data_IF_287045623992
#
_entry.id   IF_287045623992
#
_cell.length_a   1.000
_cell.length_b   1.000
_cell.length_c   1.000
_cell.angle_alpha   90.00
_cell.angle_beta   90.00
_cell.angle_gamma   90.00
#
_symmetry.space_group_name_H-M   'P 1'
#
loop_
_entity.id
_entity.type
_entity.pdbx_description
1 polymer ?
#
# COMPACT_ATOMS: atom_id res chain seq x y z
N UNK A 1 -2.87 14.96 -17.78
CA UNK A 1 -4.27 14.47 -17.90
C UNK A 1 -4.74 14.61 -16.10
N UNK A 2 -3.85 14.23 -15.44
CA UNK A 2 -3.96 13.82 -13.65
C UNK A 2 -3.85 15.16 -13.05
N UNK A 3 -2.94 16.45 -13.48
CA UNK A 3 -3.16 17.43 -12.44
C UNK A 3 -4.61 18.45 -12.93
N UNK A 4 -5.42 18.37 -14.24
CA UNK A 4 -6.40 19.27 -14.09
C UNK A 4 -7.50 18.65 -13.55
N UNK A 5 -7.59 17.00 -12.97
CA UNK A 5 -8.66 16.63 -12.08
C UNK A 5 -7.89 16.59 -10.75
N UNK A 6 -7.46 16.67 -10.08
CA UNK A 6 -6.84 16.83 -8.38
C UNK A 6 -6.23 18.73 -7.75
N UNK A 7 -6.71 19.05 -6.71
CA UNK A 7 -6.50 20.21 -6.29
C UNK A 7 -4.66 20.34 -6.28
N UNK A 8 -4.26 21.18 -6.68
CA UNK A 8 -2.81 21.84 -6.45
C UNK A 8 -2.59 21.99 -5.03
N UNK A 9 -3.56 22.85 -4.40
CA UNK A 9 -3.38 23.50 -3.28
C UNK A 9 -4.05 22.18 -2.43
N UNK A 10 -4.63 20.90 -2.47
CA UNK A 10 -4.88 19.97 -1.28
C UNK A 10 -2.66 18.94 -1.60
N UNK A 11 -2.40 18.97 -2.56
CA UNK A 11 -1.52 18.25 -2.78
C UNK A 11 0.00 19.10 -1.45
N UNK A 12 -0.47 20.31 -1.79
CA UNK A 12 0.80 21.66 -1.04
C UNK A 12 0.70 21.48 0.15
N UNK A 13 -1.02 21.56 0.98
CA UNK A 13 -1.40 21.00 2.51
C UNK A 13 -0.57 19.85 2.66
N UNK A 14 -1.24 18.93 2.15
CA UNK A 14 -0.37 17.76 2.47
C UNK A 14 1.33 17.46 2.49
N UNK A 15 1.62 18.02 1.62
CA UNK A 15 3.32 18.32 1.80
C UNK A 15 3.53 19.12 2.66
N UNK A 16 2.81 20.26 3.37
CA UNK A 16 3.12 21.30 4.52
C UNK A 16 2.59 19.98 5.73
N UNK A 17 1.56 19.81 5.92
CA UNK A 17 1.72 18.86 7.28
C UNK A 17 2.60 17.79 7.52
N UNK A 18 3.71 16.92 6.51
CA UNK A 18 4.65 16.39 7.01
C UNK A 18 6.21 17.15 6.75
N UNK A 19 6.29 17.97 5.89
CA UNK A 19 6.95 18.51 5.98
C UNK A 19 7.10 20.45 6.02
N UNK A 20 6.65 20.82 6.96
CA UNK A 20 6.80 22.48 7.46
C UNK A 20 7.64 23.63 6.97
N UNK A 21 8.62 22.88 6.73
CA UNK A 21 10.04 23.65 6.65
C UNK A 21 10.08 23.75 5.50
N UNK A 22 9.68 22.84 4.28
CA UNK A 22 10.41 22.70 2.84
C UNK A 22 9.89 23.98 1.94
N UNK A 23 10.53 24.67 1.36
CA UNK A 23 10.36 25.60 0.47
C UNK A 23 8.99 25.46 -0.69
N UNK A 24 9.52 26.48 -1.50
CA UNK A 24 8.26 26.47 -2.33
C UNK A 24 9.01 25.32 -3.60
N UNK A 25 9.87 25.32 -4.19
CA UNK A 25 10.49 24.83 -5.07
C UNK A 25 10.79 23.59 -4.56
N UNK A 26 11.29 23.14 -3.69
CA UNK A 26 11.22 21.52 -2.77
C UNK A 26 9.91 21.16 -3.31
N UNK A 27 9.02 21.59 -2.64
CA UNK A 27 7.33 21.44 -2.87
C UNK A 27 6.87 21.09 -4.42
N UNK A 28 7.58 21.46 -5.12
CA UNK A 28 7.00 21.97 -6.44
C UNK A 28 7.69 20.49 -7.13
N UNK A 29 8.78 20.50 -6.64
CA UNK A 29 9.95 19.28 -7.16
C UNK A 29 9.23 17.98 -6.59
N UNK A 30 8.87 17.69 -5.43
CA UNK A 30 8.22 16.64 -4.92
C UNK A 30 7.03 16.58 -6.11
N UNK A 31 6.05 17.62 -6.20
CA UNK A 31 5.14 17.29 -7.08
C UNK A 31 4.83 16.99 -8.07
N UNK A 32 6.18 17.65 -8.93
CA UNK A 32 6.17 17.03 -10.70
C UNK A 32 6.51 15.31 -10.73
N UNK A 33 7.84 15.10 -9.23
CA UNK A 33 8.17 13.64 -9.46
C UNK A 33 6.83 12.92 -8.97
N UNK A 34 6.32 13.52 -7.95
CA UNK A 34 4.51 12.48 -7.78
C UNK A 34 3.91 12.27 -9.28
N UNK A 35 3.61 13.48 -9.93
CA UNK A 35 3.10 12.93 -10.78
C UNK A 35 3.62 11.89 -12.30
N UNK A 36 5.07 12.70 -12.62
CA UNK A 36 6.07 11.47 -13.53
C UNK A 36 5.86 10.18 -12.79
N UNK A 37 6.06 9.80 -11.81
CA UNK A 37 6.02 8.54 -11.68
C UNK A 37 4.51 8.16 -11.29
N UNK A 38 3.61 8.53 -10.99
CA UNK A 38 2.11 8.48 -11.32
C UNK A 38 1.72 8.03 -13.12
N UNK A 39 2.64 9.04 -13.67
CA UNK A 39 2.43 8.74 -14.87
C UNK A 39 2.74 7.00 -15.72
N UNK A 40 3.86 6.95 -14.74
CA UNK A 40 4.56 6.05 -15.27
C UNK A 40 3.74 4.48 -14.93
N UNK A 41 3.37 4.60 -13.73
CA UNK A 41 2.29 3.49 -13.07
C UNK A 41 1.28 2.94 -13.90
N UNK A 42 0.73 4.27 -14.65
CA UNK A 42 -0.83 4.26 -15.80
C UNK A 42 0.03 3.40 -16.90
N UNK A 43 1.24 3.83 -17.06
CA UNK A 43 1.64 3.19 -18.62
C UNK A 43 2.25 1.93 -18.38
N UNK A 44 2.28 1.43 -17.03
CA UNK A 44 2.82 0.05 -16.69
C UNK A 44 1.35 -1.17 -16.58
N UNK A 45 0.64 -0.57 -16.50
CA UNK A 45 -0.60 -1.38 -16.68
C UNK A 45 -0.29 -2.41 -17.71
N UNK A 46 -0.51 -1.26 -18.74
CA UNK A 46 0.09 -2.37 -20.02
C UNK A 46 0.92 -3.39 -20.41
N UNK A 47 1.88 -3.37 -19.36
CA UNK A 47 2.76 -4.23 -18.95
C UNK A 47 2.88 -5.52 -17.81
N UNK A 48 1.85 -5.15 -17.29
CA UNK A 48 1.69 -6.11 -16.46
C UNK A 48 1.73 -7.59 -16.26
N UNK A 49 1.39 -7.80 -17.61
CA UNK A 49 1.49 -9.71 -18.19
C UNK A 49 3.06 -9.86 -18.41
N UNK A 50 3.67 -8.96 -18.83
CA UNK A 50 5.53 -9.10 -19.32
C UNK A 50 6.03 -8.94 -17.83
N UNK A 51 5.83 -8.16 -16.74
CA UNK A 51 6.06 -8.10 -15.24
C UNK A 51 6.06 -9.38 -14.64
N UNK A 52 4.68 -9.42 -14.96
CA UNK A 52 4.13 -11.16 -14.29
C UNK A 52 5.30 -12.37 -14.63
N UNK A 53 5.39 -12.67 -16.30
CA UNK A 53 6.56 -13.42 -16.69
C UNK A 53 7.43 -13.49 -16.56
N UNK A 54 8.26 -12.51 -16.77
CA UNK A 54 9.83 -12.31 -16.41
C UNK A 54 10.03 -12.57 -15.10
N UNK A 55 11.69 -12.95 -15.19
CA UNK A 55 12.39 -12.89 -14.10
C UNK A 55 12.09 -12.26 -13.13
N UNK A 56 12.02 -12.18 -12.30
CA UNK A 56 11.88 -10.71 -11.31
C UNK A 56 13.52 -10.37 -11.35
N UNK A 57 14.16 -10.77 -10.87
CA UNK A 57 15.68 -10.43 -10.71
C UNK A 57 16.29 -9.52 -11.97
N UNK A 58 15.51 -9.38 -12.86
CA UNK A 58 16.01 -8.22 -14.12
C UNK A 58 15.36 -6.79 -13.91
N UNK A 59 14.70 -6.84 -13.08
CA UNK A 59 13.62 -5.26 -12.78
C UNK A 59 13.68 -4.92 -11.51
N UNK A 60 13.36 -6.07 -10.33
CA UNK A 60 13.29 -5.79 -9.23
C UNK A 60 14.51 -6.78 -7.92
N UNK A 61 14.99 -5.81 -7.75
CA UNK A 61 15.93 -6.37 -6.47
C UNK A 61 14.79 -6.55 -5.16
N UNK A 62 14.65 -7.49 -4.59
CA UNK A 62 13.96 -8.18 -3.73
C UNK A 62 15.04 -8.33 -2.15
N UNK A 63 14.39 -7.41 -1.03
CA UNK A 63 15.03 -7.47 0.30
C UNK A 63 13.96 -7.87 1.12
N UNK A 64 14.38 -9.16 2.01
CA UNK A 64 13.66 -9.92 3.00
C UNK A 64 12.84 -10.88 1.94
N UNK A 65 13.33 -11.67 1.27
CA UNK A 65 12.88 -12.91 0.26
C UNK A 65 12.19 -13.86 1.50
N UNK A 66 13.20 -14.34 2.27
CA UNK A 66 13.05 -15.01 3.48
C UNK A 66 12.43 -14.90 4.45
N UNK A 67 11.62 -13.92 4.38
CA UNK A 67 10.17 -13.52 5.12
C UNK A 67 9.18 -14.19 4.68
N UNK A 68 9.17 -14.12 3.58
CA UNK A 68 8.08 -14.77 2.80
C UNK A 68 7.97 -16.21 2.49
N UNK A 69 9.15 -16.96 2.47
CA UNK A 69 9.38 -18.16 2.82
C UNK A 69 8.99 -18.61 3.92
N UNK A 70 9.47 -17.74 4.96
CA UNK A 70 9.23 -18.36 6.70
C UNK A 70 7.52 -18.16 6.99
N UNK A 71 6.76 -17.37 5.98
CA UNK A 71 5.47 -17.12 6.34
C UNK A 71 4.85 -18.24 5.34
N UNK A 72 5.45 -18.59 4.14
CA UNK A 72 4.74 -19.83 3.35
C UNK A 72 4.68 -21.08 4.21
N UNK A 73 6.22 -21.70 4.57
CA UNK A 73 6.46 -22.43 5.43
C UNK A 73 5.41 -22.67 6.98
N UNK A 74 5.13 -21.26 7.70
CA UNK A 74 4.24 -21.32 8.71
C UNK A 74 2.46 -21.98 8.25
N UNK A 75 2.46 -21.70 7.24
CA UNK A 75 0.89 -21.73 6.68
C UNK A 75 0.10 -20.78 7.59
N UNK A 76 0.16 -20.14 8.49
CA UNK A 76 -0.28 -19.02 9.80
C UNK A 76 -0.88 -17.16 8.53
N UNK A 77 -1.45 -16.81 8.18
CA UNK A 77 -2.37 -15.75 7.24
C UNK A 77 -1.61 -14.43 8.24
N UNK A 78 -0.94 -13.67 7.72
CA UNK A 78 -0.64 -12.54 8.03
C UNK A 78 -1.51 -11.15 7.18
N UNK A 79 -1.58 -10.37 7.95
CA UNK A 79 -1.59 -8.90 7.14
C UNK A 79 -0.49 -8.14 6.74
N UNK A 80 -0.39 -8.07 5.47
CA UNK A 80 0.08 -7.12 4.52
C UNK A 80 0.39 -5.65 4.50
N UNK A 81 1.07 -4.91 4.71
CA UNK A 81 0.86 -3.41 5.02
C UNK A 81 1.56 -2.41 4.12
N UNK A 82 0.95 -1.63 3.59
CA UNK A 82 1.87 -0.83 2.91
C UNK A 82 1.26 0.99 2.57
N UNK A 83 1.52 1.70 2.05
CA UNK A 83 1.01 2.39 1.09
C UNK A 83 1.03 2.81 -0.90
N UNK A 84 0.38 3.55 -1.03
CA UNK A 84 1.05 3.65 -2.72
C UNK A 84 1.94 4.97 -3.14
N UNK A 85 2.92 3.65 -2.81
CA UNK A 85 4.46 3.99 -3.52
C UNK A 85 4.63 3.29 -4.87
N UNK A 86 4.83 4.42 -5.49
CA UNK A 86 5.41 4.02 -7.05
C UNK A 86 4.29 2.78 -7.33
N UNK A 87 5.23 1.92 -8.82
CA UNK A 87 4.13 0.91 -8.62
C UNK A 87 4.31 -0.27 -7.26
N UNK A 88 2.88 0.22 -6.90
CA UNK A 88 2.35 -0.70 -5.43
C UNK A 88 2.25 -2.04 -5.66
N UNK A 89 1.24 -1.85 -7.43
CA UNK A 89 0.73 -3.68 -7.37
C UNK A 89 1.90 -4.52 -7.94
N UNK A 90 3.30 -4.23 -8.17
CA UNK A 90 4.29 -5.20 -8.27
C UNK A 90 4.86 -6.10 -6.70
N UNK A 91 3.90 -5.47 -5.56
CA UNK A 91 3.96 -5.70 -4.18
C UNK A 91 3.25 -7.29 -3.95
N UNK A 92 2.10 -6.54 -3.96
CA UNK A 92 0.90 -7.80 -4.09
C UNK A 92 0.98 -9.21 -5.36
N UNK A 93 1.66 -8.84 -6.59
CA UNK A 93 2.31 -9.62 -7.55
C UNK A 93 3.41 -10.72 -6.93
N UNK A 94 4.43 -9.69 -6.41
CA UNK A 94 5.51 -10.15 -5.98
C UNK A 94 5.28 -11.64 -4.91
N UNK A 95 4.37 -11.13 -3.54
CA UNK A 95 3.93 -11.97 -2.51
C UNK A 95 3.30 -13.15 -2.89
N UNK A 96 1.98 -12.93 -4.04
CA UNK A 96 1.32 -14.36 -4.94
C UNK A 96 2.20 -15.10 -5.31
N UNK A 97 3.41 -14.72 -6.34
CA UNK A 97 4.20 -15.36 -7.31
C UNK A 97 5.45 -16.21 -6.00
N UNK A 98 5.44 -15.65 -5.07
CA UNK A 98 6.42 -16.58 -4.39
C UNK A 98 5.39 -18.00 -3.89
N UNK A 99 4.24 -17.82 -3.64
CA UNK A 99 3.22 -19.01 -3.30
C UNK A 99 2.47 -18.94 -2.27
N UNK A 100 2.53 -17.24 -1.57
CA UNK A 100 1.60 -17.10 -0.81
C UNK A 100 -0.25 -16.87 -1.01
N UNK A 101 -0.81 -17.57 -0.58
CA UNK A 101 -2.43 -17.57 -0.70
C UNK A 101 -2.66 -15.93 -0.29
N UNK A 102 -3.26 -15.05 -1.00
CA UNK A 102 -3.28 -13.73 -0.97
C UNK A 102 -4.46 -13.27 -1.61
N UNK A 103 -5.10 -12.45 -0.53
CA UNK A 103 -6.47 -11.66 -1.34
C UNK A 103 -5.49 -10.06 -0.81
N UNK A 104 -6.02 -9.71 -2.23
CA UNK A 104 -5.70 -7.75 -2.12
C UNK A 104 -6.96 -7.35 -1.93
N UNK A 105 -6.90 -5.95 -1.25
CA UNK A 105 -7.94 -4.92 -0.78
C UNK A 105 -7.78 -4.20 -2.03
N UNK A 106 -8.80 -3.39 -2.71
CA UNK A 106 -8.68 -2.73 -3.47
C UNK A 106 -10.42 -1.63 -4.00
N UNK A 107 -10.16 -0.38 -4.00
CA UNK A 107 -11.24 0.31 -4.13
C UNK A 107 -11.54 0.16 -6.07
N UNK A 108 -12.42 0.01 -6.68
CA UNK A 108 -12.91 0.49 -7.67
C UNK A 108 -12.78 1.60 -8.63
N UNK A 109 -12.27 1.82 -9.64
CA UNK A 109 -12.11 3.11 -10.37
C UNK A 109 -13.41 3.68 -10.89
N UNK A 110 -14.10 5.20 -10.43
CA UNK A 110 -14.95 5.96 -10.71
C UNK A 110 -15.25 6.04 -12.27
N UNK A 111 -14.44 5.30 -13.31
CA UNK A 111 -14.67 5.24 -14.57
C UNK A 111 -15.09 3.94 -15.09
N UNK A 112 -15.84 3.98 -15.33
CA UNK A 112 -17.11 2.49 -15.45
C UNK A 112 -16.06 1.66 -17.09
N UNK A 113 -15.38 2.24 -17.62
CA UNK A 113 -14.95 1.89 -18.53
C UNK A 113 -13.44 1.39 -18.54
N UNK A 114 -12.77 1.91 -17.59
CA UNK A 114 -11.64 1.37 -17.31
C UNK A 114 -11.60 0.96 -15.88
N UNK A 115 -12.39 0.31 -15.46
CA UNK A 115 -12.64 -0.58 -14.15
C UNK A 115 -12.11 -1.56 -14.31
N UNK A 116 -13.26 -2.12 -15.73
CA UNK A 116 -13.51 -3.84 -15.86
C UNK A 116 -12.02 -4.22 -16.18
N UNK A 117 -11.71 -3.35 -17.17
CA UNK A 117 -9.99 -3.88 -17.78
C UNK A 117 -9.18 -3.72 -16.74
N UNK A 118 -8.92 -2.68 -15.40
CA UNK A 118 -8.33 -2.59 -14.83
C UNK A 118 -8.23 -3.86 -13.71
N UNK A 119 -9.79 -4.29 -13.22
CA UNK A 119 -9.67 -5.29 -12.43
C UNK A 119 -9.73 -6.65 -13.20
N UNK A 120 -9.99 -7.34 -14.03
CA UNK A 120 -8.99 -7.93 -15.24
C UNK A 120 -7.67 -8.15 -15.42
N UNK A 121 -6.83 -7.31 -15.09
CA UNK A 121 -5.30 -6.93 -15.34
C UNK A 121 -4.92 -7.36 -13.50
N UNK A 122 -5.46 -7.24 -12.99
CA UNK A 122 -5.20 -7.36 -11.44
C UNK A 122 -5.28 -8.76 -11.16
N UNK A 123 -6.60 -9.08 -11.32
CA UNK A 123 -7.06 -11.08 -11.13
C UNK A 123 -6.15 -11.34 -11.61
N UNK A 124 -5.85 -11.12 -13.46
CA UNK A 124 -5.11 -12.00 -14.21
C UNK A 124 -3.34 -12.09 -13.44
N UNK A 125 -3.04 -11.53 -13.55
CA UNK A 125 -1.34 -10.85 -13.61
C UNK A 125 -0.99 -9.93 -12.28
N UNK A 126 -1.24 -9.63 -11.15
CA UNK A 126 -1.28 -9.52 -9.78
C UNK A 126 -1.30 -9.64 -8.56
N UNK A 127 -2.55 -10.06 -9.07
CA UNK A 127 -3.01 -10.96 -7.57
C UNK A 127 -4.60 -11.56 -7.71
N UNK A 128 -4.70 -12.87 -7.40
CA UNK A 128 -6.56 -13.58 -8.54
C UNK A 128 -6.92 -13.04 -7.79
N UNK A 129 -6.90 -13.02 -6.35
CA UNK A 129 -7.66 -12.99 -5.19
C UNK A 129 -8.09 -10.71 -5.32
N UNK A 130 -9.44 -10.96 -5.30
CA UNK A 130 -9.35 -9.03 -5.46
C UNK A 130 -10.86 -8.87 -4.45
N UNK A 131 -10.33 -8.04 -3.20
CA UNK A 131 -11.63 -8.56 -2.30
C UNK A 131 -11.78 -6.47 -2.31
N UNK A 132 -13.47 -6.21 -2.81
CA UNK A 132 -13.76 -4.79 -3.13
C UNK A 132 -13.73 -4.01 -1.68
N UNK A 133 -13.24 -2.88 -1.37
CA UNK A 133 -13.56 -2.28 -0.08
C UNK A 133 -15.48 -1.60 0.06
N UNK A 134 -15.63 -1.70 1.38
CA UNK A 134 -16.76 -1.72 1.67
C UNK A 134 -17.18 -2.82 2.76
N UNK A 135 -18.72 -2.73 3.08
CA UNK A 135 -19.04 -3.17 4.11
C UNK A 135 -19.14 -4.83 4.15
N UNK A 136 -19.75 -5.29 2.86
CA UNK A 136 -19.26 -6.69 2.14
C UNK A 136 -17.93 -7.26 2.42
N UNK A 137 -16.80 -6.23 1.65
CA UNK A 137 -15.54 -6.21 1.29
C UNK A 137 -15.31 -7.05 2.85
N UNK A 138 -15.50 -5.80 3.93
CA UNK A 138 -15.20 -6.34 5.34
C UNK A 138 -15.19 -7.77 5.53
N UNK A 139 -16.57 -8.45 5.50
CA UNK A 139 -16.79 -9.59 5.78
C UNK A 139 -15.72 -10.45 4.98
N UNK A 140 -15.94 -10.38 3.75
CA UNK A 140 -15.23 -11.42 2.72
C UNK A 140 -13.40 -11.43 3.01
N UNK A 141 -13.06 -10.02 3.92
CA UNK A 141 -11.78 -9.81 4.32
C UNK A 141 -11.76 -11.22 5.69
N UNK A 142 -12.62 -10.77 6.48
CA UNK A 142 -12.83 -11.98 7.58
C UNK A 142 -12.81 -13.43 7.33
N UNK A 143 -13.74 -13.89 6.40
CA UNK A 143 -13.92 -15.36 5.66
C UNK A 143 -12.72 -15.65 5.24
N UNK A 144 -12.02 -14.54 4.20
CA UNK A 144 -10.53 -15.41 3.49
C UNK A 144 -9.64 -15.20 4.63
N UNK A 145 -9.40 -14.78 5.36
CA UNK A 145 -8.13 -14.98 6.48
C UNK A 145 -8.99 -16.37 7.38
N UNK A 146 -9.56 -16.42 7.68
CA UNK A 146 -10.26 -17.75 8.42
C UNK A 146 -9.65 -18.49 7.93
N UNK A 147 -9.73 -18.70 6.65
CA UNK A 147 -9.38 -20.33 5.71
C UNK A 147 -7.48 -19.86 5.32
N UNK A 148 -7.05 -19.18 6.05
CA UNK A 148 -5.65 -19.12 6.25
C UNK A 148 -4.99 -18.12 5.03
N UNK A 149 -6.15 -17.39 4.38
CA UNK A 149 -5.55 -16.63 3.36
C UNK A 149 -4.98 -15.37 3.79
N UNK A 150 -3.80 -15.07 3.14
CA UNK A 150 -2.93 -13.95 3.99
C UNK A 150 -3.58 -12.17 3.07
N UNK A 151 -3.67 -11.05 4.08
CA UNK A 151 -4.95 -10.30 3.46
C UNK A 151 -3.33 -8.99 3.07
N UNK A 152 -3.65 -8.27 1.86
CA UNK A 152 -2.96 -7.43 1.70
C UNK A 152 -3.49 -5.85 1.26
N UNK A 153 -3.61 -4.84 2.29
CA UNK A 153 -4.07 -3.20 1.93
C UNK A 153 -2.92 -2.52 2.01
N UNK A 154 -3.74 -1.38 1.80
CA UNK A 154 -2.74 0.03 2.04
C UNK A 154 -3.52 0.34 3.20
N UNK A 155 -2.62 1.38 3.80
CA UNK A 155 -3.15 2.15 4.80
C UNK A 155 -3.07 3.69 4.91
N UNK A 156 -2.58 4.28 3.67
CA UNK A 156 -1.97 5.47 3.74
C UNK A 156 -3.41 6.48 3.40
N UNK A 157 -4.59 5.58 2.76
CA UNK A 157 -5.72 6.96 2.53
C UNK A 157 -6.42 7.11 3.76
N UNK A 158 -7.38 8.14 3.67
CA UNK A 158 -8.50 8.44 4.69
C UNK A 158 -9.55 7.27 4.83
N UNK A 159 -9.73 7.03 5.47
CA UNK A 159 -11.37 6.37 5.54
C UNK A 159 -12.10 6.50 6.62
N UNK A 160 -13.43 6.54 6.34
CA UNK A 160 -14.48 7.36 6.88
C UNK A 160 -14.50 6.66 8.20
N UNK A 161 -14.95 5.64 8.45
CA UNK A 161 -15.05 4.41 9.29
C UNK A 161 -13.70 4.40 10.60
N UNK A 162 -12.40 5.08 10.12
CA UNK A 162 -11.67 5.28 10.69
C UNK A 162 -11.67 5.76 11.79
N UNK A 163 -10.49 5.79 12.88
CA UNK A 163 -10.08 6.46 13.89
C UNK A 163 -9.32 7.58 13.86
N UNK A 164 -9.07 8.43 14.33
CA UNK A 164 -8.56 9.22 14.42
C UNK A 164 -6.90 8.97 15.46
N UNK A 165 -5.92 9.25 14.53
CA UNK A 165 -4.38 8.76 14.52
C UNK A 165 -3.79 9.84 14.23
N UNK A 166 -2.62 10.37 14.89
CA UNK A 166 -1.35 10.88 14.19
C UNK A 166 -0.63 10.06 13.74
N UNK A 167 -0.62 11.10 12.14
CA UNK A 167 0.40 10.89 11.00
C UNK A 167 1.22 12.41 10.75
N UNK A 168 2.60 12.32 10.86
CA UNK A 168 3.13 13.55 10.86
C UNK A 168 2.54 14.69 11.61
N UNK A 169 2.54 14.18 13.27
CA UNK A 169 1.68 15.00 14.22
C UNK A 169 0.49 16.01 14.29
N UNK A 170 -0.34 15.03 12.75
CA UNK A 170 -1.53 15.63 12.31
C UNK A 170 -2.41 14.62 12.46
N UNK A 171 -3.83 14.84 13.14
CA UNK A 171 -4.98 13.73 13.19
C UNK A 171 -5.13 13.82 11.51
N UNK A 172 -5.35 12.31 11.57
CA UNK A 172 -5.82 12.08 9.91
C UNK A 172 -6.84 10.59 10.78
N UNK A 173 -7.69 10.40 9.70
CA UNK A 173 -8.75 9.12 9.87
C UNK A 173 -8.04 7.83 9.11
N UNK A 174 -7.95 6.77 9.91
CA UNK A 174 -7.02 6.00 9.96
C UNK A 174 -7.74 4.34 9.65
N UNK A 175 -7.43 3.48 8.62
CA UNK A 175 -7.88 2.12 9.32
C UNK A 175 -8.10 1.79 9.96
N UNK A 176 -8.69 0.68 10.52
CA UNK A 176 -8.17 -0.07 11.73
C UNK A 176 -8.02 -1.66 11.89
N UNK A 177 -8.62 -1.69 10.53
CA UNK A 177 -8.53 -3.25 9.85
C UNK A 177 -7.13 -4.21 10.39
N UNK A 178 -6.23 -3.88 10.29
CA UNK A 178 -5.05 -4.53 10.56
C UNK A 178 -5.12 -5.01 12.19
N UNK A 179 -5.23 -3.22 13.01
CA UNK A 179 -5.26 -4.08 14.34
C UNK A 179 -6.50 -4.39 15.35
N UNK A 180 -7.50 -3.99 14.09
CA UNK A 180 -8.43 -5.54 14.90
C UNK A 180 -8.38 -6.99 14.31
N UNK A 181 -7.53 -7.12 13.41
CA UNK A 181 -6.76 -8.08 12.74
C UNK A 181 -6.14 -9.32 14.16
N UNK A 182 -5.30 -7.91 14.46
CA UNK A 182 -3.99 -8.40 15.53
C UNK A 182 -4.88 -8.69 16.31
N UNK A 183 -5.72 -8.03 16.55
CA UNK A 183 -6.56 -8.37 18.34
C UNK A 183 -7.62 -9.51 18.30
N UNK A 184 -7.79 -9.75 17.13
CA UNK A 184 -9.02 -11.13 16.76
C UNK A 184 -8.19 -12.60 16.99
N UNK A 185 -7.11 -12.04 15.66
CA UNK A 185 -6.50 -13.29 15.61
C UNK A 185 -5.29 -13.81 16.20
N UNK A 186 -4.38 -12.70 17.04
CA UNK A 186 -3.33 -12.53 17.45
C UNK A 186 -2.20 -12.94 15.98
N UNK A 187 -2.35 -12.28 14.83
CA UNK A 187 -1.82 -12.49 13.91
C UNK A 187 -0.53 -11.30 13.60
N UNK A 188 0.63 -11.62 12.72
CA UNK A 188 1.61 -10.13 12.23
C UNK A 188 1.09 -9.79 11.17
N UNK A 189 2.03 -8.31 11.41
CA UNK A 189 1.73 -7.56 10.33
C UNK A 189 2.94 -7.47 10.09
N UNK A 190 2.94 -7.54 8.60
CA UNK A 190 4.43 -7.09 7.55
C UNK A 190 4.42 -6.24 6.95
N UNK A 191 4.95 -5.45 6.97
CA UNK A 191 5.24 -4.38 6.38
C UNK A 191 5.84 -4.27 4.87
N UNK A 192 5.16 -3.63 3.78
CA UNK A 192 6.22 -3.66 2.35
C UNK A 192 6.29 -2.25 1.81
N UNK A 193 7.54 -2.25 1.19
CA UNK A 193 8.07 -0.94 0.80
C UNK A 193 8.03 -1.49 -0.81
N UNK A 194 8.09 -0.44 -1.48
CA UNK A 194 8.67 -0.61 -2.93
C UNK A 194 8.88 0.96 -3.72
N UNK A 195 10.06 1.11 -3.83
CA UNK A 195 10.75 1.71 -4.45
C UNK A 195 11.03 1.64 -6.11
N UNK A 196 11.01 2.80 -6.78
CA UNK A 196 11.81 3.02 -8.08
C UNK A 196 13.09 3.80 -8.21
N UNK A 197 14.42 2.93 -9.02
CA UNK A 197 15.60 3.55 -8.69
C UNK A 197 15.93 4.44 -9.96
N UNK A 198 16.82 5.25 -10.13
CA UNK A 198 16.82 5.91 -11.26
C UNK A 198 16.91 5.20 -12.81
N UNK A 199 17.91 3.67 -12.17
CA UNK A 199 17.85 3.48 -13.58
C UNK A 199 16.57 2.74 -13.71
N UNK A 200 15.66 2.92 -13.59
CA UNK A 200 14.26 2.40 -13.78
C UNK A 200 13.56 1.18 -12.83
N UNK A 201 14.91 0.12 -12.83
CA UNK A 201 14.93 -0.48 -11.79
C UNK A 201 13.96 -0.56 -10.55
N UNK A 202 13.35 -1.70 -9.80
CA UNK A 202 11.85 -1.21 -8.62
C UNK A 202 13.36 -2.18 -7.43
N UNK A 203 13.05 -1.75 -6.31
CA UNK A 203 13.24 -2.23 -4.93
C UNK A 203 12.32 -2.42 -4.52
N UNK A 204 11.81 -3.74 -3.64
CA UNK A 204 10.80 -4.24 -3.31
C UNK A 204 11.39 -4.33 -1.96
N UNK A 205 11.23 -3.82 -0.73
CA UNK A 205 11.46 -4.77 0.70
C UNK A 205 10.47 -5.09 1.09
N UNK A 206 10.53 -6.73 2.12
CA UNK A 206 9.42 -7.05 2.72
C UNK A 206 10.39 -6.74 4.26
N UNK A 207 9.82 -5.97 4.99
CA UNK A 207 9.83 -5.60 6.55
C UNK A 207 10.05 -6.56 7.30
N UNK A 208 10.41 -7.03 8.58
CA UNK A 208 10.28 -7.77 9.88
C UNK A 208 8.92 -7.98 10.21
N UNK A 209 8.13 -8.75 10.12
CA UNK A 209 6.58 -8.93 10.50
C UNK A 209 7.14 -8.83 12.38
N UNK A 210 5.69 -7.58 12.15
CA UNK A 210 5.32 -7.05 13.57
C UNK A 210 4.50 -8.02 14.57
N UNK A 211 5.02 -8.13 15.77
CA UNK A 211 4.01 -8.76 16.60
C UNK A 211 3.59 -7.57 17.82
N UNK A 212 2.34 -7.97 18.36
CA UNK A 212 2.22 -7.01 18.97
C UNK A 212 1.42 -7.50 20.15
N UNK A 213 1.68 -7.08 21.48
CA UNK A 213 1.37 -7.60 22.95
C UNK A 213 0.14 -7.95 23.00
N UNK A 214 -0.89 -8.20 24.42
CA UNK A 214 -2.12 -8.43 24.00
C UNK A 214 -2.85 -7.41 24.82
N UNK A 215 -2.04 -6.59 25.69
CA UNK A 215 -2.61 -5.65 26.49
C UNK A 215 -2.69 -4.18 25.13
N UNK A 216 -1.77 -4.27 24.08
CA UNK A 216 -2.28 -3.24 23.06
C UNK A 216 -3.33 -3.53 22.65
N UNK A 217 -3.86 -1.63 22.63
CA UNK A 217 -4.88 -1.38 22.14
C UNK A 217 -4.89 -1.35 20.76
N UNK A 218 -6.43 -1.07 19.97
CA UNK A 218 -6.22 -0.91 18.30
C UNK A 218 -5.67 0.30 17.84
N UNK A 219 -5.92 1.71 18.89
CA UNK A 219 -5.13 3.10 18.74
C UNK A 219 -3.71 3.02 18.95
N UNK A 220 -3.42 2.06 19.92
CA UNK A 220 -1.41 2.08 20.28
C UNK A 220 -1.30 1.19 18.44
N UNK A 221 -1.71 0.34 18.01
CA UNK A 221 -1.68 -0.28 17.14
C UNK A 221 -1.80 0.40 15.47
N UNK A 222 -2.73 1.20 15.39
CA UNK A 222 -2.91 2.05 14.53
C UNK A 222 -1.31 3.22 14.27
N UNK A 223 -1.60 4.10 15.44
CA UNK A 223 -0.48 4.82 15.68
C UNK A 223 0.60 4.40 14.96
N UNK A 224 1.34 3.02 15.54
CA UNK A 224 2.67 2.56 15.12
C UNK A 224 2.50 2.11 13.81
N UNK A 225 1.23 2.04 13.40
CA UNK A 225 1.22 1.33 11.56
C UNK A 225 1.41 3.16 10.66
N UNK A 226 0.55 4.40 12.00
CA UNK A 226 1.07 5.42 11.03
C UNK A 226 2.42 5.93 11.25
N UNK A 227 3.30 5.80 12.32
CA UNK A 227 4.92 6.10 12.42
C UNK A 227 5.73 5.50 11.52
N UNK A 228 5.23 4.18 10.81
CA UNK A 228 5.83 3.04 10.05
C UNK A 228 5.57 3.82 8.62
N UNK A 229 4.47 3.90 8.60
CA UNK A 229 3.87 4.60 6.90
C UNK A 229 4.74 6.20 7.29
N UNK A 230 4.89 6.62 8.12
CA UNK A 230 5.73 8.45 8.03
C UNK A 230 7.15 7.91 7.89
N UNK A 231 7.71 7.27 8.36
CA UNK A 231 9.21 6.04 7.70
C UNK A 231 9.30 6.19 6.42
N UNK A 232 8.24 5.31 5.79
CA UNK A 232 8.01 4.93 4.13
C UNK A 232 8.10 6.28 3.28
N UNK A 233 7.34 7.33 3.96
CA UNK A 233 7.31 8.30 3.12
C UNK A 233 8.20 9.03 3.42
N UNK A 234 8.91 9.46 4.02
CA UNK A 234 10.62 10.16 4.45
C UNK A 234 11.42 9.77 3.83
N UNK A 235 11.71 8.31 3.37
CA UNK A 235 12.75 7.68 2.43
C UNK A 235 12.50 8.34 1.18
N UNK A 236 11.44 8.16 0.44
CA UNK A 236 11.23 9.28 -0.87
C UNK A 236 9.75 9.78 -1.06
N UNK A 237 9.78 11.07 -0.73
CA UNK A 237 8.95 11.64 -0.83
C UNK A 237 8.30 11.85 -1.85
N UNK A 238 9.14 12.23 -2.91
CA UNK A 238 8.53 11.62 -4.36
C UNK A 238 7.51 10.52 -4.81
N UNK A 239 7.83 9.30 -4.33
CA UNK A 239 7.29 8.64 -5.07
C UNK A 239 5.81 7.92 -4.25
N UNK A 240 5.27 8.79 -3.09
CA UNK A 240 3.90 8.91 -2.39
C UNK A 240 3.15 9.54 -3.23
N UNK A 241 1.95 9.08 -3.38
CA UNK A 241 0.66 9.82 -3.80
C UNK A 241 0.30 10.73 -2.45
N UNK A 242 0.83 11.78 -2.59
CA UNK A 242 -0.06 13.04 -2.21
C UNK A 242 -1.04 14.16 -2.75
N UNK A 243 -1.76 13.25 -3.68
CA UNK A 243 -3.47 13.56 -4.60
C UNK A 243 -4.65 13.16 -3.61
N UNK A 244 -4.49 12.18 -2.72
CA UNK A 244 -5.31 12.07 -2.16
C UNK A 244 -5.60 13.08 -0.62
N UNK A 245 -6.63 13.13 -0.26
CA UNK A 245 -7.22 14.33 1.50
C UNK A 245 -6.56 13.73 2.31
N UNK A 246 -5.27 13.09 2.55
CA UNK A 246 -5.50 12.47 3.93
C UNK A 246 -5.85 13.06 4.97
N UNK A 247 -5.41 14.37 5.30
CA UNK A 247 -5.92 15.02 6.38
C UNK A 247 -7.27 15.85 6.36
N UNK A 248 -8.41 15.62 5.53
CA UNK A 248 -9.45 16.19 5.59
C UNK A 248 -10.49 15.54 6.66
#
# INVERSE_FOLDING_TARGET
FSPFFRSKKVIEKNISFAFYKLDKESKEKIINNMWKSYGKILAEYVFMKYFRKIESKKFLEIKGQEILEKIKLSKKPVIFVSGHFNNFELMAMHIEKSGIDLAAIYRPLNNNFLNPIMENIREKYICRKQIKKGISGTKEILKHFKLGTSIALMIDQRVSEGIKSLLFKNEALTTTIPAQFVKKFNCKIVPIYIERKVNESFVLEIMQPMSFDNDKTIENITLKLNELLEMMIIRNPNQWIWSHNRWK
#
